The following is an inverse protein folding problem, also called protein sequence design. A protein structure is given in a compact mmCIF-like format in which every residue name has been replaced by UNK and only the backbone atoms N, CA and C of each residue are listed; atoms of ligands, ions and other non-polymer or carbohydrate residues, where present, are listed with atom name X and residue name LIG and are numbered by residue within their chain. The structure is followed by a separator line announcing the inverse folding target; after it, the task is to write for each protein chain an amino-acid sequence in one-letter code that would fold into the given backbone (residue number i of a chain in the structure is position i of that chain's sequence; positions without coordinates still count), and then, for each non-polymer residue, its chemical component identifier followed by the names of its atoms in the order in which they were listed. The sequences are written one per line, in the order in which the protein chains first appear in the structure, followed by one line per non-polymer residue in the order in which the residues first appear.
data_IF_076897338067
#
_entry.id   IF_076897338067
#
_cell.length_a   1.000
_cell.length_b   1.000
_cell.length_c   1.000
_cell.angle_alpha   90.00
_cell.angle_beta   90.00
_cell.angle_gamma   90.00
#
_symmetry.space_group_name_H-M   'P 1'
#
loop_
_entity.id
_entity.type
_entity.pdbx_description
1 polymer ?
#
# COMPACT_ATOMS: atom_id res chain seq x y z
N UNK A 1 24.20 15.89 6.21
CA UNK A 1 24.90 15.05 6.78
C UNK A 1 24.17 13.68 5.76
N UNK A 2 25.18 12.76 6.14
CA UNK A 2 24.39 11.10 6.20
C UNK A 2 23.00 10.71 7.05
N UNK A 3 23.52 11.20 8.44
CA UNK A 3 21.91 11.22 9.73
C UNK A 3 20.90 11.66 9.10
N UNK A 4 20.85 13.01 8.77
CA UNK A 4 20.03 13.84 8.09
C UNK A 4 19.22 13.22 7.39
N UNK A 5 19.43 12.41 6.33
CA UNK A 5 18.93 11.49 5.30
C UNK A 5 17.95 10.57 5.56
N UNK A 6 18.82 9.67 6.42
CA UNK A 6 18.52 8.28 6.99
C UNK A 6 17.34 8.58 7.72
N UNK A 7 17.25 10.32 8.66
CA UNK A 7 16.34 10.49 9.55
C UNK A 7 15.30 11.06 8.76
N UNK A 8 15.68 11.82 7.76
CA UNK A 8 14.29 12.27 6.77
C UNK A 8 13.60 10.84 6.26
N UNK A 9 14.11 9.63 5.97
CA UNK A 9 13.37 8.44 5.17
C UNK A 9 12.35 8.04 6.44
N UNK A 10 13.39 7.58 7.72
CA UNK A 10 11.91 7.37 9.10
C UNK A 10 11.30 8.21 8.96
N UNK A 11 11.40 9.22 9.23
CA UNK A 11 10.49 10.44 9.36
C UNK A 11 9.54 10.07 8.32
N UNK A 12 9.57 10.07 6.91
CA UNK A 12 8.71 10.35 6.06
C UNK A 12 7.62 9.08 6.41
N UNK A 13 7.92 7.97 6.69
CA UNK A 13 7.31 6.74 7.22
C UNK A 13 6.14 7.08 8.28
N UNK A 14 6.45 8.55 9.10
CA UNK A 14 5.43 8.53 10.23
C UNK A 14 6.13 8.31 11.60
N UNK A 15 4.84 8.07 12.44
CA UNK A 15 5.31 7.93 13.57
C UNK A 15 5.51 5.89 13.81
N UNK A 16 6.64 5.68 15.05
CA UNK A 16 6.34 3.71 15.19
C UNK A 16 7.98 3.48 14.40
N UNK A 17 8.63 4.86 13.65
CA UNK A 17 9.32 3.81 12.65
C UNK A 17 10.73 4.28 13.18
N UNK A 18 11.88 3.62 13.32
CA UNK A 18 13.32 3.87 13.62
C UNK A 18 14.19 3.73 12.32
N UNK A 19 15.39 3.75 13.06
CA UNK A 19 16.44 3.36 12.19
C UNK A 19 17.61 3.35 12.54
N UNK A 20 18.67 2.42 11.98
CA UNK A 20 20.08 2.01 12.98
C UNK A 20 21.01 2.16 11.76
N UNK A 21 22.05 2.99 11.85
CA UNK A 21 23.22 2.81 10.90
C UNK A 21 23.89 1.74 11.36
N UNK A 22 24.48 1.37 9.76
CA UNK A 22 25.16 -0.54 10.18
C UNK A 22 26.56 -0.28 9.80
N UNK A 23 26.79 0.57 9.21
CA UNK A 23 28.12 0.53 8.28
C UNK A 23 28.05 2.21 7.54
N UNK A 24 29.04 2.53 8.22
CA UNK A 24 29.82 3.91 7.42
C UNK A 24 31.21 4.13 6.98
N UNK A 25 31.22 3.92 6.22
CA UNK A 25 32.52 4.54 5.46
C UNK A 25 33.13 6.24 4.66
N UNK A 26 33.83 6.73 4.18
CA UNK A 26 34.05 7.79 3.69
C UNK A 26 33.49 7.89 2.35
N UNK A 27 33.15 6.60 1.87
CA UNK A 27 31.96 6.94 0.00
C UNK A 27 31.05 6.21 0.30
N UNK A 28 30.65 5.62 1.46
CA UNK A 28 29.34 4.51 1.62
C UNK A 28 28.91 4.43 3.06
N UNK A 29 27.29 3.94 2.81
CA UNK A 29 26.89 3.80 4.01
C UNK A 29 25.63 3.17 3.84
N UNK A 30 24.98 2.48 4.89
CA UNK A 30 23.95 1.48 5.06
C UNK A 30 23.34 1.55 5.97
N UNK A 31 21.90 1.78 6.17
CA UNK A 31 21.11 2.16 7.43
C UNK A 31 20.03 1.16 7.14
N UNK A 32 19.20 0.33 8.49
CA UNK A 32 17.99 -0.43 8.77
C UNK A 32 16.90 0.45 8.92
N UNK A 33 16.04 0.44 8.31
CA UNK A 33 14.91 0.95 8.57
C UNK A 33 14.03 -0.33 9.34
N UNK A 34 13.20 0.58 10.79
CA UNK A 34 12.67 -0.97 11.55
C UNK A 34 11.20 0.11 11.81
N UNK A 35 10.77 -0.56 12.34
CA UNK A 35 9.09 -0.99 13.15
C UNK A 35 9.39 -1.07 14.41
N UNK A 36 9.04 -0.26 15.32
CA UNK A 36 8.51 -0.02 16.94
C UNK A 36 7.74 -1.45 17.07
N UNK A 37 8.41 -2.23 18.09
CA UNK A 37 7.40 -3.34 18.38
C UNK A 37 7.76 -3.41 19.96
N UNK A 38 6.44 -4.13 20.54
CA UNK A 38 6.97 -4.87 22.07
C UNK A 38 8.11 -5.21 22.50
N UNK A 39 8.76 -6.28 21.93
CA UNK A 39 9.69 -6.98 22.29
C UNK A 39 11.25 -6.45 21.59
N UNK A 40 11.04 -6.35 20.03
CA UNK A 40 12.43 -6.18 19.32
C UNK A 40 11.57 -5.18 18.18
N UNK A 41 12.71 -4.64 17.69
CA UNK A 41 12.33 -3.72 16.49
C UNK A 41 12.14 -4.56 15.55
N UNK A 42 11.56 -4.58 15.01
CA UNK A 42 10.91 -5.25 13.26
C UNK A 42 11.99 -5.08 12.35
N UNK A 43 12.62 -4.91 11.91
CA UNK A 43 13.29 -4.81 10.44
C UNK A 43 12.67 -4.94 9.25
N UNK A 44 12.50 -3.98 8.30
CA UNK A 44 11.71 -3.79 6.62
C UNK A 44 11.99 -3.69 5.85
N UNK A 45 13.20 -2.50 6.06
CA UNK A 45 13.96 -2.00 5.19
C UNK A 45 15.34 -1.84 4.99
N UNK A 46 16.60 -2.05 4.16
CA UNK A 46 17.42 -1.53 4.30
C UNK A 46 17.69 -0.40 3.28
N UNK A 47 18.57 0.61 3.78
CA UNK A 47 18.88 2.16 2.26
C UNK A 47 20.42 1.83 2.38
N UNK A 48 20.80 1.88 1.24
CA UNK A 48 22.46 2.08 0.85
C UNK A 48 22.19 3.49 0.48
N UNK A 49 23.34 4.15 0.94
CA UNK A 49 24.09 5.77 0.25
C UNK A 49 25.42 5.58 -0.71
N UNK A 50 25.61 6.12 -0.97
CA UNK A 50 27.09 6.28 -1.70
C UNK A 50 27.23 8.13 -1.38
N UNK A 51 28.58 8.27 -1.04
CA UNK A 51 29.38 9.21 -1.49
C UNK A 51 29.38 10.08 -2.89
N UNK A 52 29.16 10.56 -3.59
CA UNK A 52 29.54 11.74 -4.70
C UNK A 52 29.04 12.93 -5.01
N UNK A 53 29.60 13.46 -5.74
CA UNK A 53 29.62 14.78 -6.08
C UNK A 53 29.38 16.22 -5.12
N UNK A 54 30.57 15.57 -3.65
CA UNK A 54 30.61 15.92 -2.43
C UNK A 54 28.83 16.43 -1.86
N UNK A 55 28.13 15.13 -1.92
CA UNK A 55 26.90 14.86 -1.51
C UNK A 55 26.82 13.36 -1.02
N UNK A 56 25.55 12.99 0.04
CA UNK A 56 25.38 11.86 -0.20
C UNK A 56 24.27 11.12 -1.01
N UNK A 57 23.86 10.34 -1.40
CA UNK A 57 22.87 9.89 -2.16
C UNK A 57 22.51 8.70 -2.13
N UNK A 58 21.05 8.40 -2.36
CA UNK A 58 20.72 7.18 -2.29
C UNK A 58 21.17 5.97 -3.40
N UNK A 59 21.70 5.39 -3.17
CA UNK A 59 21.96 4.48 -4.08
C UNK A 59 21.17 3.18 -4.24
N UNK A 60 20.42 2.21 -3.72
CA UNK A 60 19.17 1.33 -3.30
C UNK A 60 18.71 1.89 -2.10
N UNK A 61 17.48 0.72 -2.47
CA UNK A 61 16.88 0.25 -0.88
C UNK A 61 16.32 -0.80 -1.10
N UNK A 62 16.28 -1.81 -0.20
CA UNK A 62 15.78 -2.87 -0.31
C UNK A 62 14.49 -3.22 1.14
N UNK A 63 13.26 -3.11 0.53
CA UNK A 63 12.07 -3.30 1.52
C UNK A 63 12.03 -5.42 1.62
N UNK A 64 11.32 -5.37 2.70
CA UNK A 64 10.95 -7.15 3.24
C UNK A 64 9.67 -6.55 3.54
N UNK A 65 8.78 -8.24 2.67
CA UNK A 65 7.43 -8.24 3.52
C UNK A 65 7.86 -9.18 5.47
N UNK A 66 7.24 -8.18 6.32
CA UNK A 66 7.22 -8.66 7.52
C UNK A 66 6.11 -8.78 8.03
N UNK A 67 5.50 -9.21 9.28
CA UNK A 67 4.68 -9.22 9.93
C UNK A 67 4.42 -7.98 10.48
N UNK A 68 3.37 -7.24 10.75
CA UNK A 68 2.83 -6.09 11.39
C UNK A 68 2.97 -6.22 13.01
N UNK A 69 3.58 -5.59 13.78
CA UNK A 69 3.90 -5.01 15.26
C UNK A 69 2.32 -5.05 15.57
N UNK A 70 1.40 -4.32 15.32
CA UNK A 70 0.02 -3.85 15.58
C UNK A 70 -1.09 -4.57 14.84
N UNK A 71 -1.75 -5.24 15.40
CA UNK A 71 -3.17 -6.07 14.88
C UNK A 71 -4.33 -5.33 15.16
N UNK A 72 -4.63 -3.94 15.92
CA UNK A 72 -5.39 -3.50 16.17
C UNK A 72 -5.85 -2.21 15.45
N UNK A 73 -5.96 -3.01 14.47
CA UNK A 73 -6.38 -2.01 12.90
C UNK A 73 -7.97 -1.99 12.58
N UNK A 74 -8.74 -1.07 11.98
CA UNK A 74 -10.12 -0.74 11.56
C UNK A 74 -10.46 -0.05 10.28
N UNK A 75 -11.32 -1.08 9.18
CA UNK A 75 -11.23 -0.21 8.11
C UNK A 75 -12.54 0.73 8.74
N UNK A 76 -12.45 2.09 8.43
CA UNK A 76 -13.63 3.44 8.91
C UNK A 76 -14.37 3.90 7.99
N UNK A 77 -13.85 3.47 6.53
CA UNK A 77 -14.17 4.16 5.73
C UNK A 77 -13.54 3.73 4.42
N UNK A 78 -13.28 4.30 3.18
CA UNK A 78 -12.68 4.42 1.82
C UNK A 78 -13.11 5.09 1.12
N UNK A 79 -12.09 5.40 -0.06
CA UNK A 79 -12.25 6.77 -1.32
C UNK A 79 -12.06 5.71 -2.38
N UNK A 80 -12.96 6.19 -3.10
CA UNK A 80 -13.09 5.49 -4.79
C UNK A 80 -11.90 5.95 -5.53
N UNK A 81 -11.14 5.25 -5.98
CA UNK A 81 -10.27 6.14 -7.34
C UNK A 81 -10.31 5.54 -8.58
N UNK A 82 -10.72 6.59 -9.12
CA UNK A 82 -10.93 6.15 -11.05
C UNK A 82 -10.09 6.87 -11.78
N UNK A 83 -9.57 6.30 -12.89
CA UNK A 83 -8.82 6.85 -13.98
C UNK A 83 -9.76 6.64 -15.33
N UNK A 84 -9.63 8.02 -15.92
CA UNK A 84 -9.62 7.74 -17.41
C UNK A 84 -8.66 7.61 -18.40
N UNK A 85 -8.97 6.22 -19.18
CA UNK A 85 -8.05 5.57 -20.04
C UNK A 85 -8.51 6.12 -21.43
N UNK A 86 -7.77 6.98 -22.21
CA UNK A 86 -7.46 7.28 -23.45
C UNK A 86 -7.07 5.78 -24.28
N UNK A 87 -7.58 5.38 -25.44
CA UNK A 87 -6.92 4.47 -26.68
C UNK A 87 -7.00 4.88 -27.46
N UNK A 88 -6.92 6.18 -28.09
CA UNK A 88 -6.75 7.37 -28.66
C UNK A 88 -7.14 8.63 -29.14
N UNK A 89 -6.46 9.50 -29.73
CA UNK A 89 -7.26 10.85 -30.03
C UNK A 89 -8.85 10.44 -30.54
N UNK A 90 -8.99 9.59 -31.36
CA UNK A 90 -10.17 9.40 -31.88
C UNK A 90 -11.27 8.68 -31.11
N UNK A 91 -10.86 7.90 -30.25
CA UNK A 91 -11.84 7.38 -28.86
C UNK A 91 -12.55 8.05 -28.11
N UNK A 92 -13.53 7.77 -27.18
CA UNK A 92 -13.97 8.29 -26.49
C UNK A 92 -13.45 8.29 -25.13
N UNK A 93 -12.93 9.22 -24.04
CA UNK A 93 -12.17 9.19 -22.31
C UNK A 93 -13.24 8.19 -21.60
N UNK A 94 -12.29 6.80 -21.50
CA UNK A 94 -13.33 6.06 -20.44
C UNK A 94 -13.46 6.03 -18.93
N UNK A 95 -13.95 6.45 -18.25
CA UNK A 95 -13.11 6.05 -16.61
C UNK A 95 -13.52 4.63 -15.92
N UNK A 96 -12.70 4.31 -15.57
CA UNK A 96 -12.73 2.53 -15.08
C UNK A 96 -12.31 3.30 -13.47
N UNK A 97 -13.12 2.41 -12.65
CA UNK A 97 -12.90 2.18 -11.13
C UNK A 97 -11.10 1.53 -11.00
N UNK A 98 -10.50 1.71 -10.70
CA UNK A 98 -9.23 1.49 -10.24
C UNK A 98 -9.00 0.69 -8.98
N UNK A 99 -8.96 1.23 -7.90
CA UNK A 99 -9.03 0.39 -6.28
C UNK A 99 -10.15 0.98 -5.85
N UNK A 100 -10.37 0.97 -4.73
CA UNK A 100 -10.42 1.79 -3.08
C UNK A 100 -9.68 1.68 -2.55
N UNK A 101 -9.42 3.25 -1.45
CA UNK A 101 -7.92 3.58 -0.71
C UNK A 101 -9.00 2.92 0.31
N UNK A 102 -8.33 2.11 1.33
CA UNK A 102 -9.23 2.35 2.53
C UNK A 102 -8.56 3.26 3.92
N UNK A 103 -9.48 3.97 4.99
CA UNK A 103 -9.16 4.80 5.45
C UNK A 103 -9.01 4.24 6.74
N UNK A 104 -7.92 3.65 7.36
CA UNK A 104 -7.78 2.47 8.23
C UNK A 104 -7.35 3.55 9.53
N UNK A 105 -7.68 2.98 11.03
CA UNK A 105 -7.14 3.64 12.15
C UNK A 105 -6.50 2.37 13.10
N UNK A 106 -5.67 2.90 13.79
CA UNK A 106 -4.58 1.77 14.20
C UNK A 106 -4.92 2.23 15.75
N UNK A 107 -5.35 1.56 16.58
CA UNK A 107 -5.94 0.91 17.71
C UNK A 107 -4.87 1.18 19.06
N UNK A 108 -3.68 0.54 18.40
CA UNK A 108 -2.85 0.45 19.18
C UNK A 108 -1.34 1.53 19.59
N UNK A 109 -0.59 0.85 20.54
CA UNK A 109 0.49 2.37 20.80
C UNK A 109 1.63 1.98 20.17
N UNK A 110 2.10 0.53 19.34
CA UNK A 110 2.45 0.35 17.85
C UNK A 110 2.21 0.90 16.52
N UNK A 111 3.09 0.96 15.66
CA UNK A 111 2.67 1.13 14.29
C UNK A 111 2.14 -0.25 13.71
N UNK A 112 1.18 -0.23 12.47
CA UNK A 112 1.10 -1.18 11.68
C UNK A 112 1.53 -1.04 10.92
N UNK A 113 1.84 -2.62 9.75
CA UNK A 113 2.35 -2.35 8.46
C UNK A 113 1.88 -3.39 7.63
N UNK A 114 0.75 -2.81 6.86
CA UNK A 114 -0.19 -3.42 5.83
C UNK A 114 0.75 -3.21 4.50
N UNK A 115 1.27 -4.56 4.00
CA UNK A 115 1.50 -5.07 3.12
C UNK A 115 1.02 -4.94 1.79
N UNK A 116 -0.15 -5.44 1.85
CA UNK A 116 -1.37 -5.43 0.62
C UNK A 116 -2.70 -5.08 1.19
N UNK A 117 -3.44 -5.16 0.27
CA UNK A 117 -4.97 -4.83 0.34
C UNK A 117 -5.31 -5.79 -0.35
N UNK A 118 -6.69 -6.77 -0.28
CA UNK A 118 -7.45 -7.11 -1.16
C UNK A 118 -8.65 -6.55 -1.15
N UNK A 119 -9.47 -6.64 -2.20
CA UNK A 119 -10.66 -6.05 -2.29
C UNK A 119 -11.74 -7.51 -3.28
N UNK A 120 -12.96 -7.25 -2.64
CA UNK A 120 -13.76 -7.95 -3.21
C UNK A 120 -15.48 -7.01 -3.72
N UNK A 121 -15.84 -7.27 -4.42
CA UNK A 121 -16.83 -6.42 -5.08
C UNK A 121 -17.49 -7.51 -5.64
N UNK A 122 -19.11 -7.51 -5.24
CA UNK A 122 -19.82 -8.41 -5.57
C UNK A 122 -21.39 -8.24 -5.16
N UNK A 123 -22.42 -8.58 -5.52
CA UNK A 123 -23.40 -8.11 -5.96
C UNK A 123 -24.71 -9.78 -6.70
N UNK A 124 -25.50 -9.62 -6.73
CA UNK A 124 -26.52 -10.92 -7.16
C UNK A 124 -26.47 -11.47 -8.72
N UNK A 125 -25.38 -10.79 -9.43
CA UNK A 125 -24.89 -11.40 -11.05
C UNK A 125 -23.33 -10.78 -11.32
N UNK A 126 -22.81 -10.12 -10.47
CA UNK A 126 -21.69 -9.85 -10.42
C UNK A 126 -20.30 -9.79 -9.21
N UNK A 127 -18.74 -10.41 -9.55
CA UNK A 127 -17.90 -10.65 -8.66
C UNK A 127 -17.11 -10.35 -9.22
N UNK A 128 -16.20 -9.62 -8.44
CA UNK A 128 -14.96 -8.57 -9.10
C UNK A 128 -13.89 -9.02 -7.72
N UNK A 129 -13.04 -9.51 -8.11
CA UNK A 129 -11.15 -9.11 -7.05
C UNK A 129 -10.19 -7.92 -7.89
N UNK A 130 -9.63 -7.79 -6.45
CA UNK A 130 -8.52 -7.42 -6.81
C UNK A 130 -7.70 -7.47 -5.78
N UNK A 131 -6.23 -7.54 -5.98
CA UNK A 131 -5.19 -7.04 -4.85
C UNK A 131 -4.29 -6.27 -5.36
N UNK A 132 -3.81 -5.14 -4.63
CA UNK A 132 -2.79 -4.10 -4.57
C UNK A 132 -1.84 -4.39 -3.49
N UNK A 133 -0.19 -4.49 -3.84
CA UNK A 133 0.63 -3.72 -2.73
C UNK A 133 0.40 -2.55 -2.40
N UNK A 134 1.00 -2.40 -1.30
CA UNK A 134 1.34 -0.93 -0.48
C UNK A 134 2.34 -0.46 -0.73
N UNK A 135 3.36 -1.82 -0.84
CA UNK A 135 4.72 -1.71 -1.46
C UNK A 135 5.10 -1.50 -2.81
N UNK A 136 5.96 -0.18 -2.96
CA UNK A 136 6.62 -0.47 -4.39
C UNK A 136 7.77 0.89 -4.42
N UNK A 137 7.46 2.08 -5.41
CA UNK A 137 7.96 3.20 -5.41
C UNK A 137 8.12 3.74 -3.97
N UNK A 138 7.27 3.71 -3.21
CA UNK A 138 7.20 4.27 -1.92
C UNK A 138 6.23 3.04 -0.68
N UNK A 139 6.67 3.32 0.27
CA UNK A 139 5.56 2.41 1.28
C UNK A 139 4.80 3.27 1.74
N UNK A 140 3.21 2.89 1.53
CA UNK A 140 2.04 3.65 1.97
C UNK A 140 1.40 2.85 2.87
N UNK A 141 1.74 1.57 3.31
CA UNK A 141 0.97 0.94 4.33
C UNK A 141 1.34 0.82 5.70
N UNK A 142 2.04 1.98 6.06
CA UNK A 142 2.91 2.09 7.57
C UNK A 142 1.77 3.23 8.15
N UNK A 143 0.98 2.97 9.03
CA UNK A 143 0.08 3.41 10.05
C UNK A 143 0.62 3.79 11.59
N UNK A 144 1.44 4.79 11.67
CA UNK A 144 1.63 5.06 13.07
C UNK A 144 0.40 4.79 14.40
N UNK A 145 1.50 4.68 15.06
CA UNK A 145 0.13 4.51 16.78
C UNK A 145 -0.93 5.68 16.97
N UNK A 146 -1.92 4.93 17.27
CA UNK A 146 -3.07 5.82 17.76
C UNK A 146 -3.34 6.54 16.18
N UNK A 147 -2.74 6.86 14.77
CA UNK A 147 -3.21 7.28 13.81
C UNK A 147 -4.53 6.98 12.79
N UNK A 148 -5.05 7.76 12.51
CA UNK A 148 -5.84 7.27 11.42
C UNK A 148 -5.71 8.18 10.03
N UNK A 149 -5.26 6.97 8.83
CA UNK A 149 -4.60 7.29 7.37
C UNK A 149 -5.48 5.97 6.20
N UNK A 150 -5.35 6.95 5.39
CA UNK A 150 -5.52 6.63 4.36
C UNK A 150 -4.88 5.47 3.24
N UNK A 151 -4.55 4.16 3.31
CA UNK A 151 -3.89 3.62 3.17
C UNK A 151 -3.71 3.47 1.04
N UNK A 152 -2.66 4.26 0.64
CA UNK A 152 -2.78 4.00 -0.64
C UNK A 152 -1.95 2.76 -1.53
N UNK A 153 -1.95 2.64 -2.59
CA UNK A 153 -1.22 2.10 -3.54
C UNK A 153 0.31 2.35 -3.70
N UNK A 154 0.93 1.96 -3.08
CA UNK A 154 2.43 1.89 -2.99
C UNK A 154 3.68 0.96 -4.47
N UNK A 155 3.10 1.72 -5.64
CA UNK A 155 3.71 1.04 -6.58
C UNK A 155 3.36 2.08 -7.95
N UNK A 156 4.49 2.04 -8.99
CA UNK A 156 4.29 2.71 -9.86
C UNK A 156 3.31 3.16 -10.80
N UNK A 157 3.36 3.24 -12.14
CA UNK A 157 1.96 3.48 -13.16
C UNK A 157 2.30 1.90 -14.04
N UNK A 158 2.34 0.86 -13.40
CA UNK A 158 2.05 -0.28 -13.66
C UNK A 158 0.70 -1.06 -14.05
N UNK A 159 0.18 -0.58 -15.26
CA UNK A 159 -1.12 -0.94 -15.61
C UNK A 159 -1.83 -2.29 -15.28
N UNK A 160 -0.90 -3.09 -14.47
CA UNK A 160 -1.78 -4.17 -13.46
C UNK A 160 -2.43 -3.70 -12.32
N UNK A 161 -2.15 -2.73 -11.88
CA UNK A 161 -3.49 -1.67 -10.88
C UNK A 161 -4.91 -1.60 -11.24
N UNK A 162 -4.78 -1.29 -12.75
CA UNK A 162 -6.12 -1.01 -13.57
C UNK A 162 -7.23 -2.09 -13.39
N UNK A 163 -6.72 -3.35 -13.44
CA UNK A 163 -7.09 -4.58 -13.88
C UNK A 163 -8.03 -5.34 -12.94
N UNK A 164 -9.38 -5.90 -13.03
CA UNK A 164 -10.04 -7.21 -12.11
C UNK A 164 -10.20 -8.29 -12.35
N UNK A 165 -10.03 -9.71 -11.44
CA UNK A 165 -10.63 -10.59 -11.97
C UNK A 165 -12.13 -11.17 -11.63
N UNK A 166 -12.60 -11.78 -12.83
CA UNK A 166 -14.26 -11.97 -13.20
C UNK A 166 -13.88 -13.44 -12.61
N UNK A 167 -14.83 -13.82 -11.39
CA UNK A 167 -15.07 -15.25 -11.45
C UNK A 167 -13.34 -15.66 -10.98
N UNK A 168 -13.77 -17.03 -9.93
CA UNK A 168 -13.01 -17.72 -9.38
C UNK A 168 -12.08 -18.77 -10.85
N UNK A 169 -13.22 -19.18 -11.13
CA UNK A 169 -13.47 -20.15 -12.35
C UNK A 169 -12.79 -20.49 -13.85
N UNK A 170 -12.23 -19.21 -13.70
CA UNK A 170 -11.98 -19.05 -15.67
C UNK A 170 -10.25 -18.11 -15.54
N UNK A 171 -9.39 -18.88 -16.26
CA UNK A 171 -7.77 -18.36 -16.21
C UNK A 171 -8.23 -16.58 -16.68
N UNK A 172 -7.25 -15.93 -16.80
CA UNK A 172 -8.12 -14.43 -16.47
C UNK A 172 -7.77 -13.91 -17.65
N UNK A 173 -9.20 -13.03 -18.08
CA UNK A 173 -8.98 -11.78 -18.63
C UNK A 173 -8.77 -10.54 -17.74
N UNK A 174 -7.86 -10.00 -17.53
CA UNK A 174 -7.31 -8.90 -16.77
C UNK A 174 -8.66 -7.52 -17.10
N UNK A 175 -9.86 -7.36 -16.52
CA UNK A 175 -10.70 -6.57 -16.88
C UNK A 175 -10.61 -5.16 -16.47
N UNK A 176 -11.10 -4.45 -17.50
CA UNK A 176 -11.48 -2.77 -16.83
C UNK A 176 -12.29 -2.57 -16.49
N UNK A 177 -12.51 -2.16 -14.94
CA UNK A 177 -14.16 -1.97 -14.81
C UNK A 177 -14.51 -0.29 -14.85
N UNK A 178 -15.21 -0.59 -15.98
CA UNK A 178 -16.01 1.03 -16.45
C UNK A 178 -16.71 1.29 -15.67
N UNK A 179 -17.02 2.67 -15.51
CA UNK A 179 -17.56 3.44 -14.02
C UNK A 179 -19.52 2.76 -14.64
N UNK A 180 -19.85 3.60 -16.55
CA UNK A 180 -20.52 3.46 -17.19
C UNK A 180 -21.24 1.55 -17.09
N UNK A 181 -20.77 0.77 -16.73
CA UNK A 181 -20.96 -0.71 -16.21
C UNK A 181 -21.42 -0.77 -14.58
N UNK A 182 -20.76 -0.21 -13.97
CA UNK A 182 -21.19 0.07 -12.32
C UNK A 182 -22.48 0.86 -12.08
N UNK A 183 -22.67 2.08 -12.61
CA UNK A 183 -23.91 3.17 -12.73
C UNK A 183 -24.67 2.39 -12.30
N UNK A 184 -25.52 3.41 -11.07
CA UNK A 184 -27.11 2.44 -10.65
C UNK A 184 -26.99 1.24 -9.79
N UNK A 185 -25.84 0.61 -9.76
CA UNK A 185 -25.83 -1.31 -9.29
C UNK A 185 -25.51 -0.82 -7.63
N UNK A 186 -25.69 -1.64 -7.15
CA UNK A 186 -25.72 -1.76 -5.52
C UNK A 186 -24.47 -3.02 -5.37
N UNK A 187 -23.51 -2.60 -4.57
CA UNK A 187 -22.22 -3.62 -4.58
C UNK A 187 -22.08 -3.86 -2.76
N UNK A 188 -21.46 -4.67 -2.61
CA UNK A 188 -21.11 -5.06 -1.16
C UNK A 188 -19.63 -5.16 -1.64
N UNK A 189 -18.50 -4.23 -0.80
CA UNK A 189 -17.51 -3.90 -0.98
C UNK A 189 -16.74 -4.63 -0.09
N UNK A 190 -16.26 -5.72 0.14
CA UNK A 190 -15.04 -6.42 0.94
C UNK A 190 -13.78 -5.85 1.14
N UNK A 191 -13.08 -4.92 2.07
CA UNK A 191 -11.93 -4.50 1.95
C UNK A 191 -11.05 -5.49 3.41
N UNK A 192 -10.01 -6.19 2.57
CA UNK A 192 -8.78 -7.15 3.54
C UNK A 192 -7.55 -6.32 3.47
N UNK A 193 -7.33 -6.20 4.48
CA UNK A 193 -5.73 -5.87 5.07
C UNK A 193 -4.81 -6.45 5.84
N UNK A 194 -3.84 -6.92 4.67
CA UNK A 194 -2.59 -8.03 5.14
C UNK A 194 -1.35 -7.04 5.43
N UNK A 195 -0.53 -7.66 6.43
CA UNK A 195 0.81 -7.72 6.70
C UNK A 195 1.49 -8.98 5.49
N UNK A 196 2.77 -8.57 6.16
CA UNK A 196 3.94 -9.14 5.12
C UNK A 196 3.99 -10.85 5.27
N UNK A 197 3.42 -11.19 6.03
CA UNK A 197 3.48 -12.73 6.59
C UNK A 197 1.74 -13.26 5.97
N UNK A 198 1.26 -12.16 5.61
CA UNK A 198 -0.26 -13.09 5.09
C UNK A 198 -1.17 -12.61 5.52
N UNK A 199 -1.07 -12.15 7.37
CA UNK A 199 -1.89 -12.38 8.33
C UNK A 199 -2.93 -10.90 8.24
N UNK A 200 -4.20 -11.62 8.40
CA UNK A 200 -5.40 -10.44 8.21
C UNK A 200 -5.16 -9.50 9.35
N UNK A 201 -5.37 -8.39 9.48
CA UNK A 201 -5.32 -7.55 10.05
C UNK A 201 -6.29 -6.76 10.58
N UNK A 202 -7.21 -6.56 9.51
CA UNK A 202 -8.36 -6.01 9.17
C UNK A 202 -9.58 -6.64 8.40
N UNK A 203 -10.38 -7.03 8.27
CA UNK A 203 -11.56 -6.84 7.34
C UNK A 203 -12.68 -6.48 7.66
N UNK A 204 -13.24 -5.50 6.64
CA UNK A 204 -14.83 -4.97 6.62
C UNK A 204 -15.30 -4.89 5.59
N UNK A 205 -16.91 -4.98 5.34
CA UNK A 205 -17.80 -4.72 4.13
C UNK A 205 -18.64 -4.02 3.96
N UNK A 206 -18.46 -3.00 3.20
CA UNK A 206 -19.50 -2.12 3.09
C UNK A 206 -20.21 -1.82 1.83
N UNK A 207 -22.08 -1.38 1.85
CA UNK A 207 -22.70 -1.42 0.64
C UNK A 207 -22.78 0.00 0.01
N UNK A 208 -21.82 -0.19 -1.42
CA UNK A 208 -22.17 1.13 -2.01
C UNK A 208 -22.58 1.17 -3.50
N UNK A 209 -23.36 1.94 -3.67
CA UNK A 209 -23.57 2.36 -4.77
C UNK A 209 -23.53 2.87 -5.66
N UNK A 210 -23.17 2.66 -7.18
CA UNK A 210 -22.40 3.52 -8.03
C UNK A 210 -22.86 4.10 -8.70
#
# INVERSE_FOLDING_TARGET
SLIVKVWGIADSYGSGVGYKIHSWTDNEAWALIYLEAENEPIPFENVYFQWTDNKWSMKSRKAWHVPSPSRALSIIDYTIHTLTISYSPEFSEIPCLTHFIPVVKNSSRWPAFVASVKLKLENSTNRYEKSYSTMGRSIEGIVGPWETTAIWYGGGAAAAHLYWYEDENLPPPTKLLRMDHLEGKTFEITITLKDGAETVLAENTFTHTF
#
